data_IF_869872716642
#
_entry.id   IF_869872716642
#
_cell.length_a   1.000
_cell.length_b   1.000
_cell.length_c   1.000
_cell.angle_alpha   90.00
_cell.angle_beta   90.00
_cell.angle_gamma   90.00
#
_symmetry.space_group_name_H-M   'P 1'
#
loop_
_entity.id
_entity.type
_entity.pdbx_description
1 polymer ?
#
# COMPACT_ATOMS: atom_id res chain seq x y z
N UNK A 1 -16.66 25.09 10.19
CA UNK A 1 -16.24 25.83 8.85
C UNK A 1 -16.64 24.30 8.45
N UNK A 2 -17.80 24.30 7.33
CA UNK A 2 -18.35 23.56 6.32
C UNK A 2 -16.81 22.96 5.50
N UNK A 3 -16.08 21.52 5.56
CA UNK A 3 -15.79 21.70 4.77
C UNK A 3 -16.17 21.34 2.96
N UNK A 4 -15.38 22.36 2.28
CA UNK A 4 -15.16 22.54 1.02
C UNK A 4 -15.11 20.75 0.34
N UNK A 5 -15.62 20.45 0.05
CA UNK A 5 -15.31 18.87 -0.65
C UNK A 5 -14.71 19.30 -1.96
N UNK A 6 -13.99 18.43 -2.29
CA UNK A 6 -13.14 18.56 -4.05
C UNK A 6 -14.58 17.97 -4.64
N UNK A 7 -14.62 18.28 -6.20
CA UNK A 7 -16.15 17.89 -6.85
C UNK A 7 -15.75 16.01 -6.96
N UNK A 8 -14.73 15.97 -6.52
CA UNK A 8 -14.52 14.51 -6.83
C UNK A 8 -13.70 14.04 -5.28
N UNK A 9 -13.89 13.92 -3.95
CA UNK A 9 -13.66 13.60 -3.08
C UNK A 9 -13.23 11.58 -3.16
N UNK A 10 -13.70 11.20 -3.65
CA UNK A 10 -13.92 9.69 -3.92
C UNK A 10 -12.90 8.84 -4.33
N UNK A 11 -12.66 9.58 -5.90
CA UNK A 11 -12.05 9.64 -6.88
C UNK A 11 -10.15 9.73 -6.53
N UNK A 12 -10.51 10.47 -5.68
CA UNK A 12 -9.22 11.29 -5.06
C UNK A 12 -8.20 10.32 -3.80
N UNK A 13 -9.48 10.11 -3.42
CA UNK A 13 -9.29 9.18 -2.07
C UNK A 13 -8.87 8.28 -2.42
N UNK A 14 -9.67 7.39 -3.34
CA UNK A 14 -9.52 6.21 -4.39
C UNK A 14 -7.72 6.19 -5.14
N UNK A 15 -7.54 7.07 -5.65
CA UNK A 15 -6.41 7.84 -6.31
C UNK A 15 -5.25 7.35 -5.38
N UNK A 16 -5.53 7.96 -3.92
CA UNK A 16 -4.31 8.25 -3.15
C UNK A 16 -3.78 6.32 -2.54
N UNK A 17 -5.19 5.79 -2.55
CA UNK A 17 -4.76 4.48 -2.28
C UNK A 17 -4.17 3.44 -2.68
N UNK A 18 -3.97 4.16 -4.24
CA UNK A 18 -3.45 2.86 -5.11
C UNK A 18 -1.57 2.93 -4.65
N UNK A 19 -1.34 4.13 -3.92
CA UNK A 19 0.13 4.22 -3.94
C UNK A 19 0.72 3.62 -2.39
N UNK A 20 -0.60 2.91 -1.85
CA UNK A 20 -0.42 2.20 -0.37
C UNK A 20 1.07 2.85 0.57
N UNK A 21 0.43 4.09 0.24
CA UNK A 21 1.77 5.05 0.96
C UNK A 21 1.81 5.24 2.68
N UNK A 22 0.14 5.25 2.88
CA UNK A 22 -0.26 5.70 4.64
C UNK A 22 0.24 4.68 5.08
N UNK A 23 0.52 5.33 6.17
CA UNK A 23 0.94 4.44 7.34
C UNK A 23 2.71 3.43 7.45
N UNK A 24 3.03 4.12 6.23
CA UNK A 24 4.64 3.33 5.83
C UNK A 24 5.78 4.40 6.69
N UNK A 25 6.98 3.02 6.67
CA UNK A 25 8.00 3.99 7.29
C UNK A 25 8.56 4.82 7.05
N UNK A 26 9.39 5.65 7.17
CA UNK A 26 10.00 7.01 6.57
C UNK A 26 10.61 6.49 5.12
N UNK A 27 11.42 6.69 4.47
CA UNK A 27 11.75 6.15 3.08
C UNK A 27 12.98 7.17 2.73
N UNK A 28 14.39 7.19 2.72
CA UNK A 28 15.34 7.83 2.33
C UNK A 28 15.57 8.75 1.10
N UNK A 29 14.44 8.55 0.18
CA UNK A 29 14.52 9.29 -1.29
C UNK A 29 13.63 10.31 -0.63
N UNK A 30 12.41 10.14 0.28
CA UNK A 30 11.53 11.60 0.73
C UNK A 30 12.60 12.45 1.33
N UNK A 31 13.05 11.55 2.44
CA UNK A 31 13.80 12.49 3.02
C UNK A 31 15.08 13.56 2.95
N UNK A 32 15.79 12.85 1.54
CA UNK A 32 16.28 13.28 1.26
C UNK A 32 15.99 14.81 0.24
N UNK A 33 14.81 14.83 -0.11
CA UNK A 33 14.12 15.48 -0.63
C UNK A 33 13.74 16.83 0.09
N UNK A 34 12.87 16.42 0.94
CA UNK A 34 12.52 17.42 2.03
C UNK A 34 13.53 18.05 2.50
N UNK A 35 15.03 17.81 2.88
CA UNK A 35 15.86 17.97 3.57
C UNK A 35 16.51 19.01 2.33
N UNK A 36 16.85 18.64 0.85
CA UNK A 36 17.36 19.18 0.52
C UNK A 36 16.41 20.73 0.12
N UNK A 37 15.13 20.82 -0.11
CA UNK A 37 14.13 21.70 -0.33
C UNK A 37 14.31 22.71 0.44
N UNK A 38 14.60 22.37 2.55
CA UNK A 38 14.64 22.60 3.50
C UNK A 38 16.25 24.05 3.22
N UNK A 39 17.38 22.89 2.73
CA UNK A 39 17.80 23.65 2.87
C UNK A 39 18.53 24.84 1.62
N UNK A 40 18.08 24.25 0.47
CA UNK A 40 17.56 25.80 -0.49
C UNK A 40 17.07 26.60 -0.44
N UNK A 41 15.89 26.58 0.09
CA UNK A 41 14.79 27.65 0.42
C UNK A 41 14.85 27.93 1.21
N UNK A 42 16.02 27.72 2.68
CA UNK A 42 16.33 28.39 3.81
C UNK A 42 15.44 28.40 4.88
N UNK A 43 14.61 27.62 5.51
CA UNK A 43 13.03 27.37 5.75
C UNK A 43 13.39 26.47 7.02
N UNK A 44 12.62 26.45 7.66
CA UNK A 44 12.85 25.83 9.45
C UNK A 44 11.97 24.47 9.02
N UNK A 45 11.32 24.30 8.56
CA UNK A 45 10.29 23.17 8.09
C UNK A 45 9.79 23.25 6.64
N UNK A 46 9.91 21.65 6.24
CA UNK A 46 9.46 21.30 5.36
C UNK A 46 9.36 19.77 4.89
N UNK A 47 7.90 19.40 4.33
CA UNK A 47 7.03 18.46 4.72
C UNK A 47 6.77 17.85 2.91
N UNK A 48 6.68 17.05 3.07
CA UNK A 48 5.47 15.66 2.05
C UNK A 48 5.05 15.24 2.80
N UNK A 49 3.55 15.93 2.18
CA UNK A 49 2.53 15.72 3.36
C UNK A 49 1.44 14.93 2.34
N UNK A 50 0.70 13.60 2.72
CA UNK A 50 -0.47 13.21 2.12
C UNK A 50 -1.85 13.42 2.59
N UNK A 51 -3.44 13.89 2.32
CA UNK A 51 -4.22 14.33 2.93
C UNK A 51 -5.25 12.88 2.99
N UNK A 52 -5.51 11.92 3.59
CA UNK A 52 -6.66 11.41 3.37
C UNK A 52 -7.91 12.16 3.63
N UNK A 53 -9.01 11.42 4.12
CA UNK A 53 -10.33 11.46 4.61
C UNK A 53 -10.27 12.58 5.93
N UNK A 54 -9.63 12.00 7.12
CA UNK A 54 -9.38 12.63 8.38
C UNK A 54 -8.13 13.77 9.06
N UNK A 55 -7.32 13.37 8.31
CA UNK A 55 -5.98 13.99 8.71
C UNK A 55 -5.28 13.87 7.45
N UNK A 56 -3.64 14.87 7.39
CA UNK A 56 -2.55 15.09 6.89
C UNK A 56 -1.62 14.34 8.10
N UNK A 57 -1.42 13.21 6.58
CA UNK A 57 -0.25 12.41 7.12
C UNK A 57 1.28 12.77 6.48
N UNK A 58 2.04 12.64 7.51
CA UNK A 58 3.67 13.28 6.75
C UNK A 58 4.69 12.17 6.12
N UNK A 59 4.60 11.73 4.91
CA UNK A 59 5.66 10.88 4.63
C UNK A 59 7.06 10.93 5.12
N UNK A 60 7.28 12.71 4.62
CA UNK A 60 9.09 13.14 5.07
C UNK A 60 8.47 14.19 5.68
N UNK A 61 8.78 14.67 6.85
CA UNK A 61 8.99 15.74 7.41
C UNK A 61 10.10 16.43 7.99
N UNK A 62 10.98 17.51 7.95
CA UNK A 62 12.22 18.16 8.17
C UNK A 62 11.54 19.03 9.52
N UNK A 63 12.06 19.73 10.46
CA UNK A 63 11.90 20.28 11.58
C UNK A 63 10.90 20.61 12.38
N UNK A 64 10.25 19.41 12.41
CA UNK A 64 9.20 19.66 13.63
C UNK A 64 8.71 18.08 13.58
N UNK A 65 8.61 17.52 14.81
CA UNK A 65 8.24 16.29 15.64
C UNK A 65 7.25 15.60 15.78
N UNK A 66 6.07 15.57 14.05
CA UNK A 66 5.10 15.59 13.91
C UNK A 66 5.01 13.82 12.62
N UNK A 67 4.04 13.08 13.10
CA UNK A 67 3.54 11.86 12.13
C UNK A 67 2.71 12.45 11.50
N UNK A 68 1.20 13.40 12.30
CA UNK A 68 0.39 13.44 11.42
C UNK A 68 -0.58 14.53 12.22
N UNK A 69 -1.27 15.10 11.16
CA UNK A 69 -2.39 16.31 11.90
C UNK A 69 -3.54 15.70 11.61
N UNK A 70 -4.42 16.98 12.11
CA UNK A 70 -6.04 16.71 11.90
C UNK A 70 -6.36 17.62 10.42
N UNK A 71 -7.24 17.05 9.17
CA UNK A 71 -7.82 17.37 8.56
C UNK A 71 -7.74 18.72 8.71
N UNK A 72 -8.79 19.15 9.77
CA UNK A 72 -9.45 20.61 9.85
C UNK A 72 -8.43 21.92 10.03
N UNK A 73 -7.14 21.78 10.37
CA UNK A 73 -6.30 22.23 11.05
C UNK A 73 -4.79 22.64 9.83
N UNK A 74 -5.13 21.43 9.20
CA UNK A 74 -4.10 21.46 7.94
C UNK A 74 -4.25 22.52 7.14
N UNK A 75 -3.25 23.07 6.64
CA UNK A 75 -2.63 23.79 5.63
C UNK A 75 -2.49 23.00 4.38
N UNK A 76 -2.28 22.04 4.04
CA UNK A 76 -2.07 21.11 2.91
C UNK A 76 -3.15 20.76 2.81
N UNK A 77 -4.56 20.97 3.32
CA UNK A 77 -5.82 20.73 3.06
C UNK A 77 -6.37 21.67 2.19
N UNK A 78 -6.43 22.50 2.25
CA UNK A 78 -6.37 24.08 1.42
C UNK A 78 -5.43 23.73 0.45
N UNK A 79 -4.17 23.21 0.03
CA UNK A 79 -3.49 22.85 -0.82
C UNK A 79 -4.05 22.11 -2.00
N UNK A 80 -4.51 21.32 -1.73
CA UNK A 80 -4.90 20.17 -2.12
C UNK A 80 -6.77 20.72 -3.34
N UNK A 81 -7.01 21.65 -2.77
CA UNK A 81 -8.46 22.46 -3.77
C UNK A 81 -7.97 23.23 -4.74
N UNK A 82 -6.79 23.08 -4.76
CA UNK A 82 -6.29 24.49 -5.74
C UNK A 82 -4.96 23.84 -6.36
N UNK A 83 -4.77 23.70 -7.75
CA UNK A 83 -3.22 23.61 -8.61
C UNK A 83 -2.43 24.56 -8.79
N UNK A 84 -2.47 25.51 -7.58
CA UNK A 84 -1.73 27.08 -7.66
C UNK A 84 -1.07 26.82 -5.94
N UNK A 85 0.14 26.79 -5.76
CA UNK A 85 0.84 27.12 -4.78
C UNK A 85 0.10 28.22 -4.17
N UNK A 86 -0.07 27.84 -2.46
CA UNK A 86 -0.81 28.68 -1.36
C UNK A 86 0.39 29.67 -0.72
N UNK A 87 0.37 30.83 -1.03
CA UNK A 87 1.66 31.55 -0.05
C UNK A 87 0.64 32.54 0.75
N UNK A 88 1.62 32.99 2.31
CA UNK A 88 1.26 34.06 2.82
C UNK A 88 -0.15 33.59 3.73
N UNK A 89 0.17 32.46 4.55
CA UNK A 89 -0.56 31.76 5.57
C UNK A 89 -1.03 33.37 6.64
N UNK A 90 -0.49 33.76 7.08
CA UNK A 90 -0.74 34.95 7.94
C UNK A 90 -1.45 35.83 7.65
N UNK A 91 -1.43 36.22 6.53
CA UNK A 91 -2.64 37.26 5.84
C UNK A 91 -3.94 36.89 5.31
N UNK A 92 -4.25 35.56 5.45
CA UNK A 92 -5.22 34.70 4.82
C UNK A 92 -6.06 34.89 5.99
N UNK A 93 -7.34 35.06 5.91
CA UNK A 93 -8.56 35.00 7.39
C UNK A 93 -8.92 33.78 7.52
N UNK A 94 -8.59 32.82 6.96
CA UNK A 94 -8.99 31.33 6.73
C UNK A 94 -8.13 30.58 8.17
N UNK A 95 -7.04 31.36 8.28
CA UNK A 95 -6.09 30.38 9.18
C UNK A 95 -5.28 31.87 10.32
N UNK A 96 -6.33 32.71 10.43
CA UNK A 96 -6.30 33.79 11.67
C UNK A 96 -6.77 32.74 13.56
N UNK A 97 -7.24 31.94 13.17
CA UNK A 97 -8.19 31.32 14.73
C UNK A 97 -7.22 29.90 14.47
N UNK A 98 -6.35 29.44 13.69
CA UNK A 98 -5.97 28.14 13.40
C UNK A 98 -4.63 28.21 14.46
N UNK A 99 -5.08 26.75 15.37
CA UNK A 99 -4.39 26.58 16.31
C UNK A 99 -2.48 26.92 15.80
N UNK A 100 -2.12 25.94 14.77
CA UNK A 100 -0.87 25.83 14.42
C UNK A 100 0.10 27.55 13.83
N UNK A 101 -1.32 28.75 14.15
CA UNK A 101 -0.56 29.56 13.60
C UNK A 101 -0.50 30.48 14.96
N UNK A 102 -1.58 30.15 16.00
CA UNK A 102 -1.98 31.16 17.55
C UNK A 102 -1.37 30.11 18.57
N UNK A 103 -0.91 28.71 18.45
CA UNK A 103 -0.34 28.22 19.48
C UNK A 103 1.02 27.56 18.39
N UNK A 104 1.90 26.70 19.17
CA UNK A 104 3.16 25.92 18.64
C UNK A 104 2.53 25.08 17.50
N UNK A 105 3.68 25.34 15.84
CA UNK A 105 4.95 26.03 16.32
C UNK A 105 4.56 27.93 15.65
N UNK A 106 3.43 28.21 15.99
CA UNK A 106 3.49 30.00 15.55
C UNK A 106 3.22 29.89 14.03
N UNK A 107 3.08 29.64 12.83
CA UNK A 107 3.19 29.33 11.79
C UNK A 107 2.84 30.83 11.36
N UNK A 108 3.65 31.52 10.83
CA UNK A 108 4.00 32.95 9.85
C UNK A 108 3.88 32.45 8.78
N UNK A 109 4.72 32.05 7.51
CA UNK A 109 4.55 32.01 6.52
C UNK A 109 4.41 30.42 5.80
N UNK A 110 3.70 30.35 4.92
CA UNK A 110 3.32 29.05 4.20
C UNK A 110 3.32 29.15 2.52
N UNK A 111 4.23 28.13 1.74
CA UNK A 111 4.14 27.82 0.70
C UNK A 111 4.10 26.44 0.44
N UNK A 112 2.40 25.72 -0.22
CA UNK A 112 2.28 24.66 -0.40
C UNK A 112 2.28 24.64 -1.95
N UNK A 113 2.98 23.61 -2.67
CA UNK A 113 2.64 22.80 -3.84
C UNK A 113 1.61 21.24 -4.23
N UNK A 114 0.59 21.53 -4.81
CA UNK A 114 0.22 20.07 -4.86
C UNK A 114 0.62 18.77 -5.58
N UNK A 115 0.73 18.11 -4.90
CA UNK A 115 1.42 16.49 -5.06
C UNK A 115 -0.04 16.12 -6.37
N UNK A 116 0.22 16.25 -7.82
CA UNK A 116 -0.29 15.98 -8.10
C UNK A 116 -0.24 14.25 -8.75
N UNK A 117 -1.50 13.48 -8.96
CA UNK A 117 -1.68 12.07 -9.71
C UNK A 117 -1.53 11.97 -11.31
N UNK A 118 -0.80 11.47 -11.97
CA UNK A 118 -0.84 11.38 -13.52
C UNK A 118 -2.69 11.36 -14.02
N UNK A 119 -2.86 10.65 -13.23
CA UNK A 119 -4.74 11.02 -13.55
C UNK A 119 -5.31 12.76 -12.88
N UNK A 120 -4.68 13.31 -12.51
CA UNK A 120 -5.00 14.59 -11.84
C UNK A 120 -6.05 14.75 -10.57
N UNK A 121 -5.56 13.75 -9.99
CA UNK A 121 -6.21 14.22 -8.90
C UNK A 121 -5.00 14.71 -7.54
N UNK A 122 -4.96 15.83 -6.89
CA UNK A 122 -3.73 16.22 -5.81
C UNK A 122 -4.44 15.24 -4.60
N UNK A 123 -2.78 14.58 -3.80
CA UNK A 123 -3.05 13.41 -3.20
C UNK A 123 -2.72 14.29 -1.82
N UNK A 124 -2.20 15.12 -2.06
CA UNK A 124 -1.44 16.22 -0.83
C UNK A 124 -0.61 17.28 -1.11
N UNK A 125 0.49 16.99 -0.48
CA UNK A 125 1.44 18.84 -0.55
C UNK A 125 2.99 18.57 -0.44
N UNK A 126 3.77 19.09 -1.46
CA UNK A 126 4.97 20.00 -1.18
C UNK A 126 4.82 20.89 -0.36
N UNK A 127 5.20 20.82 0.99
CA UNK A 127 4.94 22.58 1.70
C UNK A 127 6.56 22.66 2.18
N UNK A 128 6.73 24.31 2.30
CA UNK A 128 7.76 25.02 3.32
C UNK A 128 6.67 25.66 4.13
N UNK A 129 7.46 25.38 5.58
CA UNK A 129 7.22 26.71 6.74
C UNK A 129 7.86 27.52 6.82
N UNK A 130 7.84 28.81 7.55
CA UNK A 130 8.70 29.18 8.44
C UNK A 130 7.70 29.44 10.05
N UNK A 131 8.14 30.11 10.74
CA UNK A 131 8.07 30.78 11.66
C UNK A 131 7.94 32.41 12.03
N UNK A 132 8.66 32.77 11.31
CA UNK A 132 8.86 34.38 10.68
C UNK A 132 8.34 34.61 9.31
N UNK A 133 7.78 35.99 9.42
CA UNK A 133 6.91 36.41 8.14
C UNK A 133 7.81 36.47 6.71
N UNK A 134 7.87 35.95 5.79
CA UNK A 134 8.16 35.61 4.54
C UNK A 134 7.23 35.72 3.31
N UNK A 135 8.02 36.49 2.41
CA UNK A 135 7.54 36.40 0.65
C UNK A 135 8.12 35.35 0.49
N UNK A 136 7.50 33.95 -0.68
CA UNK A 136 8.12 33.47 -1.60
C UNK A 136 8.23 33.78 -2.53
N UNK A 137 9.57 33.89 -3.60
CA UNK A 137 9.45 34.60 -4.75
C UNK A 137 8.51 32.99 -5.99
N UNK A 138 8.75 33.83 -7.06
CA UNK A 138 8.09 32.95 -8.31
C UNK A 138 8.83 31.80 -8.34
N UNK A 139 10.55 32.24 -8.33
CA UNK A 139 11.32 31.15 -8.50
C UNK A 139 11.48 30.20 -7.29
N UNK A 140 10.99 30.47 -5.97
CA UNK A 140 11.21 29.76 -5.04
C UNK A 140 10.07 28.74 -5.49
N UNK A 141 9.06 29.03 -5.59
CA UNK A 141 7.73 28.72 -5.75
C UNK A 141 7.99 27.21 -6.95
N UNK A 142 8.40 27.91 -8.27
CA UNK A 142 9.02 26.94 -9.29
C UNK A 142 10.03 26.03 -8.98
N UNK A 143 10.81 26.15 -7.61
CA UNK A 143 11.75 25.06 -7.39
C UNK A 143 10.56 23.92 -6.42
N UNK A 144 9.54 24.49 -5.64
CA UNK A 144 8.91 23.30 -5.14
C UNK A 144 7.64 22.74 -6.16
N UNK A 145 7.50 23.18 -7.42
CA UNK A 145 6.46 22.18 -8.19
C UNK A 145 7.43 21.34 -8.89
N UNK A 146 8.72 21.47 -9.43
CA UNK A 146 9.49 20.71 -9.85
C UNK A 146 10.33 19.84 -8.81
N UNK A 147 10.50 19.27 -7.38
CA UNK A 147 10.54 18.69 -6.71
C UNK A 147 9.25 18.27 -6.08
N UNK A 148 7.88 18.73 -6.69
CA UNK A 148 6.48 18.11 -6.49
C UNK A 148 6.47 16.78 -7.50
N UNK A 149 6.61 17.30 -9.05
CA UNK A 149 7.07 16.56 -9.78
C UNK A 149 7.92 15.36 -9.30
N UNK A 150 9.29 15.56 -9.10
CA UNK A 150 10.22 14.50 -8.48
C UNK A 150 9.48 13.79 -7.37
N UNK A 151 8.51 14.28 -6.33
CA UNK A 151 7.84 13.27 -5.72
C UNK A 151 7.07 12.53 -6.31
N UNK A 152 5.90 12.99 -7.07
CA UNK A 152 5.05 11.99 -7.81
C UNK A 152 6.33 11.05 -8.86
N UNK A 153 6.84 11.35 -9.58
CA UNK A 153 7.56 10.08 -9.78
C UNK A 153 8.59 9.19 -9.30
N UNK A 154 8.39 9.27 -7.58
CA UNK A 154 9.24 8.49 -6.89
C UNK A 154 7.78 7.70 -6.23
N UNK A 155 6.87 8.41 -6.28
CA UNK A 155 5.80 7.60 -6.08
C UNK A 155 5.02 6.44 -6.87
N UNK A 156 5.57 6.98 -8.10
CA UNK A 156 4.99 6.13 -9.20
C UNK A 156 5.85 5.16 -9.80
N UNK A 157 7.48 4.94 -9.01
CA UNK A 157 8.66 3.96 -9.02
C UNK A 157 8.32 3.45 -8.49
N UNK A 158 7.24 3.69 -6.86
CA UNK A 158 7.45 2.97 -5.45
C UNK A 158 6.55 2.09 -5.83
N UNK A 159 5.56 2.56 -6.31
CA UNK A 159 4.31 1.85 -6.80
C UNK A 159 4.70 0.32 -8.31
N UNK A 160 5.41 0.93 -9.13
CA UNK A 160 6.04 -0.17 -9.86
C UNK A 160 6.53 -1.36 -9.21
N UNK A 161 7.58 -0.56 -8.18
CA UNK A 161 8.14 -1.75 -7.69
C UNK A 161 7.52 -2.29 -6.47
N UNK A 162 6.21 -1.65 -6.32
CA UNK A 162 5.45 -2.73 -5.03
C UNK A 162 4.33 -3.75 -5.88
N UNK A 163 4.21 -3.30 -7.29
CA UNK A 163 3.19 -4.36 -7.65
C UNK A 163 3.20 -4.72 -8.90
N UNK A 164 3.29 -6.37 -9.38
CA UNK A 164 2.78 -6.94 -10.14
C UNK A 164 2.82 -6.61 -11.81
N UNK A 165 3.53 -6.24 -12.71
CA UNK A 165 2.46 -4.86 -13.73
C UNK A 165 1.48 -6.10 -14.46
N UNK A 166 1.53 -7.04 -14.73
CA UNK A 166 0.71 -8.18 -15.31
C UNK A 166 -0.41 -8.35 -14.81
N UNK A 167 -0.48 -8.57 -13.53
CA UNK A 167 -2.16 -8.77 -12.60
C UNK A 167 -2.36 -7.92 -11.65
N UNK A 168 -1.64 -7.02 -11.34
CA UNK A 168 -1.76 -5.93 -9.68
C UNK A 168 -2.66 -6.47 -8.72
N UNK A 169 -1.51 -7.60 -8.55
CA UNK A 169 -1.05 -7.69 -7.56
C UNK A 169 0.19 -7.15 -6.83
N UNK A 170 0.22 -7.38 -5.33
CA UNK A 170 1.53 -6.76 -4.62
C UNK A 170 2.53 -7.98 -5.17
N UNK A 171 3.78 -7.32 -4.72
CA UNK A 171 5.22 -8.47 -5.44
C UNK A 171 5.61 -9.12 -4.60
N UNK A 172 6.30 -10.12 -4.74
CA UNK A 172 6.53 -10.59 -3.61
C UNK A 172 7.49 -9.57 -2.19
N UNK A 173 8.32 -9.04 -2.56
CA UNK A 173 8.73 -8.20 -1.47
C UNK A 173 7.62 -7.59 -0.70
N UNK A 174 6.56 -6.24 -1.45
CA UNK A 174 5.56 -6.05 -0.87
C UNK A 174 4.74 -7.17 0.24
N UNK A 175 4.64 -8.52 -0.54
CA UNK A 175 3.77 -9.39 0.10
C UNK A 175 4.05 -9.80 1.49
N UNK A 176 5.90 -9.57 1.53
CA UNK A 176 6.97 -10.05 2.62
C UNK A 176 6.48 -8.39 3.86
N UNK A 177 6.55 -7.52 3.44
CA UNK A 177 6.18 -6.39 4.24
C UNK A 177 4.97 -6.24 4.15
N UNK A 178 4.28 -6.94 4.14
CA UNK A 178 2.57 -7.44 4.69
C UNK A 178 2.74 -7.89 5.82
N UNK A 179 3.00 -9.13 5.50
CA UNK A 179 2.73 -10.26 6.77
C UNK A 179 4.05 -10.39 7.83
N UNK A 180 4.95 -9.31 7.42
CA UNK A 180 5.34 -8.48 8.76
C UNK A 180 4.53 -8.03 9.87
N UNK A 181 3.70 -6.94 9.01
CA UNK A 181 2.93 -5.84 9.25
C UNK A 181 1.93 -7.07 10.31
N UNK A 182 1.72 -7.85 9.75
CA UNK A 182 0.30 -8.85 10.07
C UNK A 182 0.77 -9.54 11.51
N UNK A 183 1.94 -9.95 11.48
CA UNK A 183 2.53 -10.23 12.50
C UNK A 183 2.39 -9.13 14.09
N UNK A 184 3.09 -8.57 13.44
CA UNK A 184 3.30 -7.36 14.68
C UNK A 184 1.86 -6.30 14.79
N UNK A 185 0.92 -6.63 14.50
CA UNK A 185 -0.53 -6.66 14.93
C UNK A 185 -1.03 -7.80 15.81
N UNK A 186 -0.75 -8.65 15.36
CA UNK A 186 -1.14 -10.06 16.38
C UNK A 186 -0.61 -9.78 17.61
N UNK A 187 0.50 -9.41 17.77
CA UNK A 187 1.08 -9.15 19.25
C UNK A 187 0.45 -7.94 19.63
N UNK A 188 0.26 -6.95 19.27
CA UNK A 188 -0.51 -5.69 19.78
C UNK A 188 -2.14 -5.70 20.06
N UNK A 189 -2.73 -6.88 18.85
CA UNK A 189 -4.47 -6.30 18.96
C UNK A 189 -4.83 -8.26 19.22
N UNK A 190 -4.18 -8.84 19.30
CA UNK A 190 -4.44 -10.41 19.45
C UNK A 190 -5.57 -10.88 18.11
N UNK A 191 -5.61 -10.06 16.88
CA UNK A 191 -6.28 -10.64 15.87
C UNK A 191 -5.71 -11.83 15.29
N UNK A 192 -6.63 -13.08 14.65
CA UNK A 192 -5.92 -14.20 13.91
C UNK A 192 -5.67 -13.68 12.66
N UNK A 193 -4.69 -14.18 11.79
CA UNK A 193 -4.31 -13.82 10.53
C UNK A 193 -3.95 -15.29 9.98
N UNK A 194 -4.52 -15.25 9.30
CA UNK A 194 -3.83 -16.62 7.74
C UNK A 194 -3.45 -16.41 6.75
N UNK A 195 -2.22 -17.63 6.56
CA UNK A 195 -2.00 -17.39 5.58
C UNK A 195 -2.10 -18.37 4.59
N UNK A 196 -2.35 -18.03 2.95
CA UNK A 196 -2.60 -18.97 1.94
C UNK A 196 -1.74 -19.05 0.29
N UNK A 197 -0.41 -19.87 0.38
CA UNK A 197 0.22 -19.88 -0.37
C UNK A 197 -0.08 -21.21 -1.74
N UNK A 198 -0.04 -20.79 -2.74
CA UNK A 198 -0.46 -21.42 -3.98
C UNK A 198 0.51 -21.19 -5.04
N UNK A 199 -0.08 -22.34 -5.69
CA UNK A 199 0.75 -22.51 -7.12
C UNK A 199 -0.46 -23.05 -8.34
N UNK A 200 0.30 -22.72 -9.48
CA UNK A 200 -1.01 -23.15 -10.61
C UNK A 200 0.01 -24.50 -11.07
N UNK A 201 -1.11 -25.69 -10.79
CA UNK A 201 -0.70 -27.02 -11.56
C UNK A 201 -0.38 -26.94 -13.07
N UNK A 202 0.70 -27.36 -13.73
CA UNK A 202 1.29 -27.33 -14.14
C UNK A 202 1.14 -26.47 -15.41
N UNK A 203 1.28 -25.36 -15.04
CA UNK A 203 1.06 -24.04 -15.70
C UNK A 203 2.82 -24.10 -16.52
N UNK A 204 3.82 -24.51 -16.84
CA UNK A 204 4.88 -24.62 -17.82
C UNK A 204 4.20 -25.36 -19.02
N UNK A 205 3.48 -26.06 -18.50
CA UNK A 205 2.59 -26.97 -19.89
C UNK A 205 1.23 -25.94 -20.22
N UNK A 206 0.85 -25.59 -19.68
CA UNK A 206 0.55 -24.20 -20.51
C UNK A 206 1.14 -23.38 -21.48
N UNK A 207 2.29 -22.43 -20.91
CA UNK A 207 2.91 -22.02 -21.98
C UNK A 207 3.67 -22.89 -22.92
N UNK A 208 4.31 -23.69 -22.61
CA UNK A 208 4.81 -24.59 -23.51
C UNK A 208 3.80 -25.11 -24.85
N UNK A 209 2.21 -25.44 -24.55
CA UNK A 209 1.02 -25.85 -25.52
C UNK A 209 0.91 -24.36 -26.02
N UNK A 210 0.10 -23.00 -25.48
CA UNK A 210 -0.11 -22.50 -25.54
C UNK A 210 0.30 -21.01 -26.34
N UNK A 211 1.61 -21.32 -25.81
CA UNK A 211 2.48 -20.04 -25.56
C UNK A 211 2.70 -18.81 -24.34
N UNK A 212 3.33 -18.27 -24.48
CA UNK A 212 3.34 -17.27 -23.50
C UNK A 212 1.95 -16.13 -22.67
N UNK A 213 1.68 -15.70 -23.87
CA UNK A 213 0.24 -14.93 -24.08
C UNK A 213 -0.93 -15.65 -23.06
N UNK A 214 -0.90 -16.55 -23.51
CA UNK A 214 -2.23 -17.87 -22.90
C UNK A 214 -2.05 -18.12 -21.47
N UNK A 215 -0.46 -17.73 -21.12
CA UNK A 215 -0.11 -18.12 -19.84
C UNK A 215 -0.51 -16.68 -18.78
N UNK A 216 0.00 -15.32 -19.83
CA UNK A 216 -0.68 -14.55 -19.07
C UNK A 216 -2.29 -14.09 -18.88
N UNK A 217 -2.64 -14.63 -19.69
CA UNK A 217 -4.12 -14.32 -19.61
C UNK A 217 -4.90 -15.21 -18.24
N UNK A 218 -4.14 -16.42 -18.61
CA UNK A 218 -4.43 -17.16 -16.94
C UNK A 218 -3.91 -17.05 -15.77
N UNK A 219 -3.39 -15.93 -15.86
CA UNK A 219 -2.74 -15.22 -14.84
C UNK A 219 -3.46 -14.30 -14.20
N UNK A 220 -3.77 -13.20 -15.24
CA UNK A 220 -4.99 -12.22 -15.32
C UNK A 220 -5.93 -12.75 -14.75
N UNK A 221 -6.72 -13.73 -15.16
CA UNK A 221 -7.91 -14.61 -14.63
C UNK A 221 -7.99 -15.10 -13.22
N UNK A 222 -6.65 -15.61 -12.96
CA UNK A 222 -6.69 -16.58 -11.46
C UNK A 222 -6.85 -14.84 -10.61
N UNK A 223 -5.89 -13.81 -10.83
CA UNK A 223 -5.41 -12.97 -10.18
C UNK A 223 -7.28 -11.92 -10.00
N UNK A 224 -7.85 -11.79 -11.36
CA UNK A 224 -9.19 -11.42 -11.02
C UNK A 224 -10.19 -12.26 -10.16
N UNK A 225 -9.90 -13.40 -10.16
CA UNK A 225 -10.85 -14.60 -9.52
C UNK A 225 -10.51 -14.67 -7.37
N UNK A 226 -8.75 -14.35 -7.11
CA UNK A 226 -8.78 -14.31 -6.30
C UNK A 226 -9.44 -12.98 -5.88
N UNK A 227 -9.03 -11.49 -6.47
CA UNK A 227 -9.79 -10.09 -6.20
C UNK A 227 -11.28 -10.04 -6.07
N UNK A 228 -12.32 -10.77 -6.40
CA UNK A 228 -13.56 -11.09 -6.42
C UNK A 228 -13.95 -11.95 -5.46
N UNK A 229 -12.57 -12.70 -4.78
CA UNK A 229 -13.40 -13.88 -3.61
C UNK A 229 -12.63 -13.19 -2.26
N UNK A 230 -11.65 -12.58 -2.63
CA UNK A 230 -11.34 -12.12 -0.97
C UNK A 230 -11.45 -10.67 -0.56
N UNK A 231 -11.72 -10.25 0.74
CA UNK A 231 -12.12 -8.99 0.81
C UNK A 231 -11.29 -7.29 0.61
N UNK A 232 -11.50 -6.46 0.79
CA UNK A 232 -10.65 -5.75 0.22
C UNK A 232 -9.64 -5.16 1.22
N UNK A 233 -9.37 -5.85 2.74
CA UNK A 233 -8.52 -5.61 3.57
C UNK A 233 -7.64 -7.01 3.54
N UNK A 234 -7.60 -7.88 2.37
CA UNK A 234 -7.27 -9.10 2.55
C UNK A 234 -5.84 -8.93 1.07
N UNK A 235 -4.62 -9.36 1.32
CA UNK A 235 -3.37 -9.12 0.75
C UNK A 235 -3.24 -9.88 -0.61
N UNK A 236 -3.58 -9.74 -1.94
CA UNK A 236 -3.13 -10.78 -2.78
C UNK A 236 -2.00 -10.40 -3.45
N UNK A 237 -0.77 -10.99 -2.97
CA UNK A 237 0.81 -10.55 -4.20
C UNK A 237 1.10 -12.25 -4.76
N UNK A 238 1.79 -11.62 -5.53
CA UNK A 238 2.56 -13.17 -7.07
C UNK A 238 4.08 -12.61 -6.40
N UNK A 239 4.60 -14.23 -6.08
CA UNK A 239 5.45 -14.56 -5.01
C UNK A 239 6.39 -15.18 -5.88
N UNK A 240 6.30 -15.38 -7.06
CA UNK A 240 7.24 -16.05 -8.69
C UNK A 240 6.39 -16.08 -9.77
N UNK A 241 6.97 -17.22 -11.08
CA UNK A 241 6.24 -16.88 -12.36
C UNK A 241 4.37 -17.36 -11.65
N UNK A 242 4.55 -18.65 -11.32
CA UNK A 242 2.60 -19.21 -11.14
C UNK A 242 2.57 -19.13 -9.89
N UNK A 243 3.48 -18.76 -9.06
CA UNK A 243 3.26 -18.51 -7.14
C UNK A 243 2.45 -17.28 -6.34
N UNK A 244 1.35 -17.72 -5.75
CA UNK A 244 0.75 -16.54 -5.17
C UNK A 244 0.62 -16.92 -3.86
N UNK A 245 0.58 -16.22 -2.91
CA UNK A 245 0.37 -15.42 -1.58
C UNK A 245 -1.01 -14.99 -1.27
N UNK A 246 -2.00 -14.80 -0.59
CA UNK A 246 -2.95 -14.41 0.42
C UNK A 246 -2.77 -14.11 1.55
N UNK A 247 -2.68 -13.23 2.01
CA UNK A 247 -2.77 -12.46 3.35
C UNK A 247 -4.20 -12.05 3.95
N UNK A 248 -5.01 -13.22 4.59
CA UNK A 248 -6.34 -13.11 5.24
C UNK A 248 -6.00 -12.27 6.49
N UNK A 249 -6.17 -11.29 6.52
CA UNK A 249 -6.87 -10.54 8.13
C UNK A 249 -7.44 -10.80 8.79
N UNK A 250 -7.42 -11.22 9.98
CA UNK A 250 -8.88 -11.13 10.97
C UNK A 250 -9.52 -12.38 10.54
N UNK A 251 -8.73 -13.00 10.55
CA UNK A 251 -9.49 -14.89 9.88
C UNK A 251 -9.10 -15.78 10.44
N UNK A 252 -9.72 -16.82 10.73
CA UNK A 252 -8.97 -18.15 11.28
C UNK A 252 -9.20 -19.30 10.35
N UNK A 253 -8.08 -20.11 10.80
CA UNK A 253 -7.56 -21.24 10.04
C UNK A 253 -8.79 -21.90 9.45
N UNK A 254 -9.86 -21.89 10.36
CA UNK A 254 -10.79 -22.86 9.46
C UNK A 254 -11.63 -21.82 8.75
N UNK A 255 -11.72 -20.53 8.48
CA UNK A 255 -12.31 -19.69 7.52
C UNK A 255 -11.32 -19.72 6.18
N UNK A 256 -10.10 -19.51 6.53
CA UNK A 256 -8.82 -19.70 5.45
C UNK A 256 -8.85 -20.60 4.87
N UNK A 257 -9.23 -22.27 5.29
CA UNK A 257 -9.28 -23.28 4.88
C UNK A 257 -10.40 -23.09 3.32
N UNK A 258 -11.56 -22.74 4.42
CA UNK A 258 -13.05 -22.24 3.38
C UNK A 258 -12.65 -21.60 1.96
N UNK A 259 -11.96 -20.11 2.29
CA UNK A 259 -11.23 -19.64 0.99
C UNK A 259 -10.47 -20.16 0.15
N UNK A 260 -9.25 -20.76 0.93
CA UNK A 260 -8.65 -21.65 -0.36
C UNK A 260 -9.43 -22.58 -1.26
N UNK A 261 -10.41 -23.23 -0.23
CA UNK A 261 -11.46 -24.21 -1.42
C UNK A 261 -12.01 -23.25 -2.14
N UNK A 262 -12.37 -22.38 -1.94
CA UNK A 262 -13.36 -21.74 -2.66
C UNK A 262 -12.82 -21.25 -4.02
N UNK A 263 -11.59 -20.51 -3.84
CA UNK A 263 -10.88 -20.51 -4.93
C UNK A 263 -10.29 -21.68 -5.75
N UNK A 264 -9.96 -23.06 -5.17
CA UNK A 264 -9.66 -23.76 -5.42
C UNK A 264 -10.64 -24.09 -6.49
N UNK A 265 -11.90 -24.28 -6.12
CA UNK A 265 -12.86 -24.74 -7.07
C UNK A 265 -13.49 -23.41 -8.25
N UNK A 266 -12.73 -22.13 -8.26
CA UNK A 266 -13.59 -21.12 -8.98
C UNK A 266 -12.62 -21.41 -9.85
N UNK A 267 -10.81 -21.07 -9.90
CA UNK A 267 -10.11 -21.97 -10.49
C UNK A 267 -10.71 -22.64 -11.76
N UNK A 268 -10.91 -23.98 -11.13
CA UNK A 268 -11.36 -25.30 -12.01
C UNK A 268 -12.27 -24.93 -13.14
N UNK A 269 -13.35 -23.67 -13.08
CA UNK A 269 -14.19 -23.42 -13.28
C UNK A 269 -14.17 -22.20 -14.56
N UNK A 270 -12.65 -21.51 -14.74
CA UNK A 270 -12.26 -20.63 -15.50
C UNK A 270 -12.10 -21.65 -17.21
N UNK A 271 -12.99 -20.57 -18.11
CA UNK A 271 -12.84 -21.17 -19.14
C UNK A 271 -12.52 -20.26 -20.11
N UNK A 272 -11.54 -20.67 -21.32
CA UNK A 272 -10.79 -19.53 -22.48
C UNK A 272 -11.09 -20.08 -23.81
N UNK A 273 -11.51 -19.03 -24.44
CA UNK A 273 -12.04 -19.25 -25.61
C UNK A 273 -10.97 -19.82 -26.56
N UNK A 274 -10.09 -19.67 -26.35
CA UNK A 274 -8.72 -20.51 -27.11
C UNK A 274 -8.20 -21.54 -26.91
N UNK A 275 -8.44 -22.19 -25.27
CA UNK A 275 -8.81 -23.21 -25.34
C UNK A 275 -9.61 -23.69 -24.25
N UNK A 276 -11.27 -24.38 -24.77
CA UNK A 276 -12.24 -25.05 -24.03
C UNK A 276 -12.46 -25.90 -23.03
N UNK A 277 -11.63 -27.04 -23.36
CA UNK A 277 -11.11 -28.08 -22.69
C UNK A 277 -10.28 -27.35 -21.80
N UNK A 278 -9.18 -26.62 -21.85
CA UNK A 278 -7.95 -26.33 -20.67
C UNK A 278 -8.85 -25.80 -19.32
N UNK A 279 -8.79 -26.91 -18.17
CA UNK A 279 -8.82 -26.92 -16.55
C UNK A 279 -7.96 -26.83 -15.85
N UNK A 280 -7.68 -25.41 -15.35
CA UNK A 280 -7.00 -24.87 -14.54
C UNK A 280 -7.22 -25.33 -13.15
N UNK A 281 -6.24 -25.87 -12.62
CA UNK A 281 -5.95 -26.38 -10.92
C UNK A 281 -4.72 -25.78 -10.35
N UNK A 282 -4.80 -25.71 -8.92
CA UNK A 282 -4.01 -25.10 -8.46
C UNK A 282 -3.61 -25.58 -6.95
N UNK A 283 -2.19 -25.76 -6.21
CA UNK A 283 -2.39 -27.03 -5.03
C UNK A 283 -2.02 -25.37 -3.66
N UNK A 284 -2.82 -25.57 -3.08
CA UNK A 284 -3.22 -24.88 -1.75
C UNK A 284 -2.53 -25.27 -0.16
N UNK A 285 -1.08 -24.28 0.02
CA UNK A 285 -0.96 -24.25 1.90
C UNK A 285 -1.54 -23.61 2.76
N UNK A 286 -2.40 -23.60 3.81
CA UNK A 286 -2.51 -22.81 4.16
C UNK A 286 -2.47 -22.92 5.91
N UNK A 287 -2.41 -21.66 6.71
CA UNK A 287 -2.12 -21.66 7.87
C UNK A 287 -2.53 -20.81 8.31
N UNK A 288 -2.58 -20.69 9.89
CA UNK A 288 -2.59 -19.60 10.92
C UNK A 288 -1.43 -19.07 11.66
N UNK A 289 -1.78 -17.85 11.83
CA UNK A 289 -0.09 -17.59 13.01
C UNK A 289 -0.15 -17.45 13.91
N UNK A 290 0.88 -18.61 14.90
CA UNK A 290 0.31 -18.54 16.11
C UNK A 290 1.71 -17.19 16.99
N UNK A 291 0.89 -16.81 17.91
CA UNK A 291 1.77 -16.13 18.78
C UNK A 291 3.31 -16.44 18.82
N UNK A 292 3.84 -15.36 18.81
CA UNK A 292 5.31 -15.47 18.83
C UNK A 292 6.46 -15.83 17.87
N UNK A 293 5.52 -17.06 16.66
CA UNK A 293 6.27 -17.05 15.56
C UNK A 293 7.37 -15.78 14.28
N UNK A 294 8.22 -16.12 14.54
CA UNK A 294 8.80 -15.21 13.40
C UNK A 294 7.96 -15.46 11.60
N UNK A 295 8.29 -14.25 10.62
CA UNK A 295 7.86 -14.46 9.35
C UNK A 295 8.41 -15.80 8.74
N UNK A 296 9.98 -16.02 8.56
CA UNK A 296 10.57 -17.06 8.54
C UNK A 296 9.59 -18.63 8.73
N UNK A 297 9.31 -19.10 10.34
CA UNK A 297 8.55 -19.92 10.48
C UNK A 297 7.20 -20.22 10.15
N UNK A 298 6.23 -18.79 9.81
CA UNK A 298 5.20 -19.56 9.42
C UNK A 298 5.36 -19.30 7.97
N UNK A 299 5.74 -18.17 6.94
CA UNK A 299 5.87 -18.57 5.53
C UNK A 299 6.31 -20.16 5.46
N UNK A 300 7.44 -20.50 6.24
CA UNK A 300 8.38 -22.10 6.26
C UNK A 300 6.65 -23.67 6.13
N UNK A 301 6.25 -23.02 7.16
CA UNK A 301 5.07 -23.93 7.24
C UNK A 301 4.15 -23.90 6.78
N UNK A 302 3.59 -22.75 6.23
CA UNK A 302 2.88 -22.16 4.75
C UNK A 302 2.92 -23.76 3.76
N UNK A 303 4.44 -23.08 3.24
CA UNK A 303 5.21 -23.62 2.49
C UNK A 303 5.27 -25.19 1.85
N UNK A 304 5.46 -25.80 3.33
CA UNK A 304 5.74 -26.86 3.69
C UNK A 304 4.05 -27.62 3.27
N UNK A 305 3.29 -27.16 3.70
CA UNK A 305 1.54 -27.40 3.63
C UNK A 305 1.36 -27.38 2.00
N UNK A 306 1.84 -26.30 1.41
CA UNK A 306 1.57 -25.96 -0.46
C UNK A 306 2.59 -27.46 -1.30
N UNK A 307 3.84 -27.93 -0.42
CA UNK A 307 4.47 -28.60 -1.29
C UNK A 307 3.72 -30.51 -1.00
N UNK A 308 2.99 -30.25 0.68
CA UNK A 308 2.63 -31.42 0.72
C UNK A 308 0.84 -31.59 -0.24
N UNK A 309 0.65 -30.15 -0.90
CA UNK A 309 -0.48 -30.20 -1.60
C UNK A 309 -0.15 -30.59 -3.11
N UNK A 310 1.13 -30.61 -3.43
CA UNK A 310 1.86 -30.89 -5.08
C UNK A 310 1.97 -32.43 -5.05
N UNK A 311 2.34 -32.75 -3.82
CA UNK A 311 3.17 -34.15 -3.97
C UNK A 311 2.12 -34.97 -3.68
N UNK A 312 1.19 -34.65 -2.81
CA UNK A 312 -0.22 -35.75 -2.59
C UNK A 312 -1.18 -35.90 -4.09
N UNK A 313 -0.46 -35.60 -4.86
CA UNK A 313 -1.54 -35.73 -6.23
C UNK A 313 -2.57 -34.11 -6.83
N UNK A 314 -1.77 -32.99 -6.31
CA UNK A 314 -2.26 -31.82 -6.55
C UNK A 314 -3.67 -31.49 -7.15
N UNK A 315 -4.07 -30.36 -6.92
CA UNK A 315 -5.35 -29.85 -7.25
C UNK A 315 -6.51 -30.34 -5.55
N UNK A 316 -5.76 -29.88 -4.99
CA UNK A 316 -5.65 -29.61 -3.41
C UNK A 316 -5.45 -28.41 -2.25
N UNK A 317 -6.32 -28.23 -1.02
CA UNK A 317 -5.95 -27.74 0.09
C UNK A 317 -5.22 -28.36 1.02
N UNK A 318 -4.05 -28.31 2.00
CA UNK A 318 -3.70 -28.89 2.60
C UNK A 318 -3.03 -27.55 3.69
N UNK A 319 -4.01 -27.58 4.74
CA UNK A 319 -3.50 -27.00 6.19
C UNK A 319 -3.06 -27.30 7.07
N UNK A 320 -2.44 -26.36 7.71
CA UNK A 320 -1.65 -26.92 8.74
C UNK A 320 -2.21 -26.13 10.26
N UNK A 321 -2.53 -26.98 10.92
CA UNK A 321 -3.61 -26.02 11.86
C UNK A 321 -2.94 -25.98 13.21
N UNK A 322 -1.17 -26.14 13.22
CA UNK A 322 -0.61 -26.09 15.32
C UNK A 322 0.53 -25.19 15.20
N UNK A 323 0.65 -24.42 15.42
CA UNK A 323 1.18 -25.40 17.18
C UNK A 323 1.73 -26.52 17.48
N UNK A 324 2.45 -26.83 16.87
CA UNK A 324 3.50 -27.37 17.37
C UNK A 324 4.19 -27.00 18.33
N UNK A 325 3.81 -27.60 19.79
CA UNK A 325 4.41 -27.21 21.08
C UNK A 325 5.87 -27.15 21.05
N UNK A 326 6.79 -26.77 21.19
CA UNK A 326 7.99 -26.63 21.84
C UNK A 326 7.89 -27.81 22.78
N UNK A 327 8.04 -28.59 22.69
CA UNK A 327 8.33 -29.66 23.77
C UNK A 327 10.02 -29.34 23.63
N UNK A 328 11.13 -28.33 24.63
CA UNK A 328 12.16 -28.05 24.86
C UNK A 328 12.03 -29.60 25.52
N UNK A 329 12.83 -30.41 25.56
CA UNK A 329 13.77 -31.38 25.85
C UNK A 329 14.67 -30.91 26.99
N UNK A 330 14.11 -30.84 28.19
CA UNK A 330 15.26 -30.93 29.41
C UNK A 330 16.41 -31.92 28.98
#
# INVERSE_FOLDING_TARGET
>A
LKHRQLPDEEGRLSALGRYQILDTASETAFDKITGLVRDILDVPICAVSLVDGERQWFKSIQGLDATETSRSVAFCAHTILKRTPMVDAELDPRFASNPLVTGNPRIRSYAGVPLQSPDGYNLGSLCVIDVQPRNFSEGQISILDKFAELIINELELRTLAHRDSLIDAVTRRSFIEAVEKAISRLEQDSWPCALILFDLDHFKKINGGYGHPAGDEVLIAIANCCRTTIRPADILGRLGGEEFGVLLNETSFKDAVLVAERLRNQFSRLAFDWAPHLKITASFGVSEIAPGQSLDHWIGVTDAALFKAKHGGRNRTIGSSKLVSCAVAA
#
